data_IF_812333711743
#
_entry.id   IF_812333711743
#
_cell.length_a   1.000
_cell.length_b   1.000
_cell.length_c   1.000
_cell.angle_alpha   90.00
_cell.angle_beta   90.00
_cell.angle_gamma   90.00
#
_symmetry.space_group_name_H-M   'P 1'
#
loop_
_entity.id
_entity.type
_entity.pdbx_description
1 polymer ?
#
# COMPACT_ATOMS: atom_id res chain seq x y z
N UNK A 1 2.01 33.25 17.05
CA UNK A 1 0.66 31.87 17.17
C UNK A 1 1.02 30.96 17.27
N UNK A 2 0.39 30.95 18.88
CA UNK A 2 0.28 29.79 19.78
C UNK A 2 -0.79 28.81 19.32
N UNK A 3 -0.29 27.86 18.32
CA UNK A 3 -1.31 27.30 17.67
C UNK A 3 -1.24 25.92 18.94
N UNK A 4 -2.08 25.76 19.62
CA UNK A 4 -2.46 25.31 20.88
C UNK A 4 -2.81 23.53 19.59
N UNK A 5 -1.57 22.74 19.36
CA UNK A 5 -1.92 21.11 18.87
C UNK A 5 -3.21 21.00 19.42
N UNK A 6 -4.41 20.68 18.38
CA UNK A 6 -5.42 19.83 19.02
C UNK A 6 -5.12 18.31 19.91
N UNK A 7 -5.20 18.54 21.11
CA UNK A 7 -5.17 17.33 21.65
C UNK A 7 -6.23 16.10 21.01
N UNK A 8 -6.10 15.41 19.89
CA UNK A 8 -6.94 14.06 20.01
C UNK A 8 -7.49 13.12 21.02
N UNK A 9 -8.72 13.10 20.81
CA UNK A 9 -9.21 12.34 22.23
C UNK A 9 -9.22 10.84 21.43
N UNK A 10 -8.81 9.65 21.77
CA UNK A 10 -8.95 8.76 21.78
C UNK A 10 -10.23 8.34 21.24
N UNK A 11 -11.40 9.20 21.55
CA UNK A 11 -13.14 8.96 21.35
C UNK A 11 -13.42 9.36 20.41
N UNK A 12 -12.22 10.38 19.65
CA UNK A 12 -12.74 10.85 18.24
C UNK A 12 -11.74 9.53 17.36
N UNK A 13 -10.94 8.97 17.60
CA UNK A 13 -10.50 8.14 16.34
C UNK A 13 -11.27 6.91 16.85
N UNK A 14 -11.63 6.41 17.60
CA UNK A 14 -12.67 5.22 17.63
C UNK A 14 -13.82 5.69 17.09
N UNK A 15 -14.57 6.66 17.32
CA UNK A 15 -16.21 6.91 16.38
C UNK A 15 -16.00 6.68 15.21
N UNK A 16 -14.57 7.80 14.50
CA UNK A 16 -14.19 7.39 12.94
C UNK A 16 -14.23 6.00 12.70
N UNK A 17 -13.43 4.97 13.24
CA UNK A 17 -13.19 3.54 13.09
C UNK A 17 -14.12 2.78 12.89
N UNK A 18 -15.28 3.32 13.89
CA UNK A 18 -16.15 2.68 13.87
C UNK A 18 -17.66 2.68 12.73
N UNK A 19 -17.81 4.15 11.86
CA UNK A 19 -17.96 4.78 11.52
C UNK A 19 -17.55 4.06 9.89
N UNK A 20 -16.24 4.19 9.85
CA UNK A 20 -15.72 3.57 8.75
C UNK A 20 -15.62 2.07 8.21
N UNK A 21 -15.91 1.38 9.73
CA UNK A 21 -16.24 0.07 9.55
C UNK A 21 -17.81 -0.12 8.90
N UNK A 22 -18.67 0.56 9.60
CA UNK A 22 -19.77 0.38 9.27
C UNK A 22 -20.32 1.17 7.52
N UNK A 23 -19.35 1.81 7.21
CA UNK A 23 -20.16 2.51 6.50
C UNK A 23 -19.20 1.25 5.04
N UNK A 24 -18.14 1.06 5.27
CA UNK A 24 -17.56 0.09 4.93
C UNK A 24 -17.80 -1.81 4.50
N UNK A 25 -18.21 -2.33 5.15
CA UNK A 25 -18.80 -3.60 5.63
C UNK A 25 -19.27 -4.70 4.53
N UNK A 26 -19.59 -3.85 4.00
CA UNK A 26 -19.66 -4.65 2.14
C UNK A 26 -18.82 -4.88 1.09
N UNK A 27 -17.22 -4.51 1.62
CA UNK A 27 -16.49 -4.44 1.04
C UNK A 27 -15.62 -5.46 1.51
N UNK A 28 -15.85 -6.12 2.50
CA UNK A 28 -15.41 -7.21 2.81
C UNK A 28 -15.79 -8.70 1.62
N UNK A 29 -17.60 -8.69 1.64
CA UNK A 29 -18.20 -9.47 0.68
C UNK A 29 -17.86 -9.62 -0.48
N UNK A 30 -17.91 -7.94 -1.34
CA UNK A 30 -17.38 -7.50 -2.43
C UNK A 30 -15.90 -8.53 -2.75
N UNK A 31 -14.98 -8.38 -1.85
CA UNK A 31 -13.71 -9.05 -1.95
C UNK A 31 -13.88 -10.04 -2.21
N UNK A 32 -14.39 -10.81 -0.90
CA UNK A 32 -14.33 -12.44 -0.93
C UNK A 32 -15.33 -12.65 -2.00
N UNK A 33 -15.82 -12.22 -3.07
CA UNK A 33 -16.39 -12.36 -4.19
C UNK A 33 -15.79 -12.62 -5.01
N UNK A 34 -14.69 -11.15 -5.46
CA UNK A 34 -13.62 -11.13 -6.64
C UNK A 34 -12.94 -12.38 -6.56
N UNK A 35 -12.39 -12.74 -5.30
CA UNK A 35 -11.84 -13.84 -5.07
C UNK A 35 -12.09 -15.18 -5.84
N UNK A 36 -13.42 -15.59 -4.94
CA UNK A 36 -13.96 -16.59 -5.81
C UNK A 36 -14.28 -16.77 -7.29
N UNK A 37 -14.50 -15.93 -7.81
CA UNK A 37 -14.85 -15.76 -9.11
C UNK A 37 -13.95 -15.03 -9.72
N UNK A 38 -12.39 -14.93 -9.22
CA UNK A 38 -11.06 -14.76 -10.27
C UNK A 38 -11.22 -13.58 -10.73
N UNK A 39 -12.62 -12.29 -10.74
CA UNK A 39 -12.66 -11.42 -11.33
C UNK A 39 -11.35 -10.23 -11.48
N UNK A 40 -10.64 -10.12 -10.85
CA UNK A 40 -9.25 -9.38 -10.27
C UNK A 40 -8.25 -10.23 -10.15
N UNK A 41 -7.47 -10.03 -10.72
CA UNK A 41 -6.41 -10.66 -10.91
C UNK A 41 -5.78 -10.56 -9.33
N UNK A 42 -5.58 -12.00 -8.93
CA UNK A 42 -4.83 -11.53 -7.37
C UNK A 42 -3.76 -12.68 -7.16
N UNK A 43 -2.62 -13.01 -5.97
CA UNK A 43 -1.89 -14.21 -6.28
C UNK A 43 -2.38 -14.93 -5.24
N UNK A 44 -2.74 -16.18 -5.64
CA UNK A 44 -3.12 -17.68 -5.26
C UNK A 44 -2.30 -18.15 -3.85
N UNK A 45 -2.30 -17.16 -2.80
CA UNK A 45 -1.57 -17.74 -1.45
C UNK A 45 -2.22 -18.64 -0.43
N UNK A 46 -3.35 -18.75 -1.00
CA UNK A 46 -4.57 -20.12 -0.51
C UNK A 46 -3.87 -21.45 -0.51
N UNK A 47 -3.17 -21.81 -1.54
CA UNK A 47 -2.88 -22.85 -2.08
C UNK A 47 -0.92 -23.34 -0.89
N UNK A 48 -0.55 -22.05 -0.27
CA UNK A 48 0.78 -21.74 0.17
C UNK A 48 0.18 -21.95 2.08
N UNK A 49 -1.01 -21.12 2.34
CA UNK A 49 -1.77 -21.25 2.95
C UNK A 49 -2.01 -22.67 3.71
N UNK A 50 -2.83 -23.47 2.71
CA UNK A 50 -3.18 -25.27 3.18
C UNK A 50 -2.18 -25.67 3.40
N UNK A 51 -0.71 -25.58 3.03
CA UNK A 51 0.70 -26.55 3.42
C UNK A 51 0.86 -26.17 5.62
N UNK A 52 0.22 -25.13 5.91
CA UNK A 52 0.73 -24.68 7.10
C UNK A 52 -1.04 -25.10 7.89
N UNK A 53 -2.06 -25.58 7.56
CA UNK A 53 -3.26 -26.14 7.98
C UNK A 53 -3.10 -27.49 7.93
N UNK A 54 -1.61 -28.42 7.11
CA UNK A 54 -1.69 -29.70 6.76
C UNK A 54 -2.27 -30.46 6.10
N UNK A 55 -2.94 -29.49 5.28
CA UNK A 55 -4.38 -30.06 3.80
C UNK A 55 -3.28 -30.11 2.86
N UNK A 56 -2.72 -30.93 2.45
CA UNK A 56 -0.99 -31.31 1.61
C UNK A 56 -2.16 -31.76 -0.10
N UNK A 57 -2.83 -32.02 0.39
CA UNK A 57 -4.01 -32.46 -1.30
C UNK A 57 -4.32 -31.11 -1.73
N UNK A 58 -4.73 -30.06 -0.89
CA UNK A 58 -5.03 -28.46 -1.85
C UNK A 58 -3.87 -28.01 -1.49
N UNK A 59 -2.60 -27.98 -0.51
CA UNK A 59 -1.54 -27.43 -0.70
C UNK A 59 -0.92 -27.36 -1.74
N UNK A 60 0.10 -26.63 -2.22
CA UNK A 60 1.04 -26.51 -3.58
C UNK A 60 2.28 -25.35 -2.76
N UNK A 61 3.28 -26.09 -3.46
CA UNK A 61 4.92 -25.38 -2.93
C UNK A 61 4.46 -24.19 -3.49
N UNK A 62 4.88 -23.26 -2.88
CA UNK A 62 5.00 -22.36 -3.24
C UNK A 62 6.58 -21.48 -4.20
N UNK A 63 6.42 -20.62 -5.38
CA UNK A 63 7.50 -20.39 -5.74
C UNK A 63 8.53 -19.84 -4.94
N UNK A 64 9.56 -19.14 -5.43
CA UNK A 64 10.82 -18.43 -4.26
C UNK A 64 10.01 -17.08 -3.90
N UNK A 65 9.53 -16.57 -4.75
CA UNK A 65 8.56 -15.33 -4.39
C UNK A 65 7.42 -15.48 -3.54
N UNK A 66 6.70 -16.72 -3.94
CA UNK A 66 5.18 -16.67 -2.79
C UNK A 66 6.06 -17.38 -1.02
N UNK A 67 7.25 -18.10 -1.12
CA UNK A 67 7.73 -18.68 -0.11
C UNK A 67 8.37 -17.42 1.10
N UNK A 68 9.31 -16.72 0.55
CA UNK A 68 9.33 -15.19 1.51
C UNK A 68 8.36 -14.71 1.99
N UNK A 69 6.75 -14.44 1.35
CA UNK A 69 6.10 -14.10 2.30
C UNK A 69 5.23 -14.56 3.15
N UNK A 70 6.10 -15.70 3.63
CA UNK A 70 5.16 -16.19 4.47
C UNK A 70 4.80 -15.58 5.87
N UNK A 71 4.70 -14.39 6.15
CA UNK A 71 4.22 -13.74 7.46
C UNK A 71 2.92 -12.78 6.89
N UNK A 72 2.64 -13.12 5.51
CA UNK A 72 1.45 -12.56 4.90
C UNK A 72 0.35 -13.54 5.45
N UNK A 73 0.73 -14.59 4.70
CA UNK A 73 0.21 -16.07 5.09
C UNK A 73 -0.11 -16.29 6.43
N UNK A 74 0.54 -16.59 7.50
CA UNK A 74 0.73 -16.47 8.57
C UNK A 74 -0.51 -15.06 9.53
N UNK A 75 -0.60 -14.55 8.79
CA UNK A 75 -1.47 -13.56 9.76
C UNK A 75 -3.35 -13.83 8.87
N UNK A 76 -3.32 -14.41 7.62
CA UNK A 76 -4.45 -14.68 7.73
C UNK A 76 -5.08 -16.31 8.28
N UNK A 77 -4.19 -17.10 8.92
CA UNK A 77 -4.27 -18.27 9.10
C UNK A 77 -5.42 -18.17 10.76
N UNK A 78 -4.94 -17.28 11.99
CA UNK A 78 -5.95 -16.85 13.02
C UNK A 78 -7.66 -16.64 12.29
N UNK A 79 -7.63 -15.81 11.26
CA UNK A 79 -8.41 -15.33 10.15
C UNK A 79 -9.88 -16.60 10.14
N UNK A 80 -9.27 -17.74 9.23
CA UNK A 80 -9.19 -18.94 8.49
C UNK A 80 -10.72 -19.25 9.86
N UNK A 81 -9.47 -19.67 11.24
CA UNK A 81 -10.12 -20.34 12.00
C UNK A 81 -11.28 -19.43 12.66
N UNK A 82 -11.13 -18.76 12.90
CA UNK A 82 -12.16 -17.28 13.70
C UNK A 82 -13.68 -16.94 12.78
N UNK A 83 -13.23 -17.03 11.62
CA UNK A 83 -14.49 -16.59 10.41
C UNK A 83 -15.45 -17.39 10.65
N UNK A 84 -16.99 -17.29 10.84
CA UNK A 84 -17.97 -17.81 10.97
C UNK A 84 -17.79 -18.25 9.19
N UNK A 85 -18.48 -19.48 8.34
CA UNK A 85 -18.55 -19.86 7.01
C UNK A 85 -19.97 -19.79 6.29
N UNK A 86 -19.78 -19.12 5.71
CA UNK A 86 -20.70 -18.68 4.66
C UNK A 86 -20.42 -18.86 2.76
N UNK A 87 -21.07 -19.49 1.69
CA UNK A 87 -20.83 -19.50 0.69
C UNK A 87 -21.90 -18.24 0.04
N UNK A 88 -21.70 -17.91 -1.11
CA UNK A 88 -22.58 -17.67 -1.97
C UNK A 88 -23.66 -18.00 -3.24
N UNK A 89 -24.64 -17.88 -3.53
CA UNK A 89 -24.99 -18.71 -4.78
C UNK A 89 -24.52 -18.96 -5.71
N UNK A 90 -24.18 -19.89 -6.30
CA UNK A 90 -23.22 -20.19 -7.83
C UNK A 90 -22.02 -20.49 -7.34
N UNK A 91 -21.55 -20.68 -6.31
CA UNK A 91 -20.18 -21.22 -5.96
C UNK A 91 -20.21 -22.39 -6.02
N UNK A 92 -21.21 -23.34 -6.10
CA UNK A 92 -21.46 -24.69 -6.19
C UNK A 92 -21.16 -25.21 -8.07
N UNK A 93 -21.06 -24.41 -8.59
CA UNK A 93 -20.68 -24.60 -10.15
C UNK A 93 -18.76 -24.30 -10.09
N UNK A 94 -18.27 -24.06 -9.35
CA UNK A 94 -16.83 -23.70 -9.05
C UNK A 94 -16.08 -25.21 -8.94
N UNK A 95 -17.08 -26.31 -8.38
CA UNK A 95 -16.37 -27.10 -7.62
C UNK A 95 -15.41 -27.07 -6.89
N UNK A 96 -15.39 -25.76 -6.05
CA UNK A 96 -14.06 -25.59 -5.08
C UNK A 96 -14.19 -26.25 -3.79
N UNK A 97 -13.06 -26.71 -3.32
CA UNK A 97 -13.08 -27.48 -1.40
C UNK A 97 -13.83 -26.47 -0.72
N UNK A 98 -14.19 -26.90 0.34
CA UNK A 98 -14.95 -25.90 1.15
C UNK A 98 -13.57 -24.92 1.85
N UNK A 99 -12.67 -26.10 2.34
CA UNK A 99 -11.42 -25.30 3.20
C UNK A 99 -10.87 -24.09 2.31
N UNK A 100 -10.86 -24.54 0.67
CA UNK A 100 -9.80 -23.33 -0.62
C UNK A 100 -11.29 -22.09 -0.15
N UNK A 101 -12.66 -22.28 0.13
CA UNK A 101 -13.72 -21.37 0.06
C UNK A 101 -13.60 -20.50 1.29
N UNK A 102 -12.56 -20.80 2.65
CA UNK A 102 -12.73 -20.42 3.92
C UNK A 102 -11.23 -19.86 3.94
N UNK A 103 -10.47 -20.48 3.44
CA UNK A 103 -9.09 -19.57 2.99
C UNK A 103 -9.43 -18.25 2.61
N UNK A 104 -10.02 -17.95 1.14
CA UNK A 104 -10.29 -17.18 0.55
C UNK A 104 -10.57 -16.39 1.15
N UNK A 105 -11.98 -16.70 1.85
CA UNK A 105 -12.57 -15.54 3.63
C UNK A 105 -11.76 -15.46 4.24
N UNK A 106 -10.71 -15.67 4.97
CA UNK A 106 -9.79 -15.48 5.26
C UNK A 106 -8.64 -14.48 4.81
N UNK A 107 -8.48 -14.80 3.42
CA UNK A 107 -7.75 -13.61 2.49
C UNK A 107 -8.65 -12.58 2.61
N UNK A 108 -9.68 -12.65 2.82
CA UNK A 108 -10.36 -11.54 1.78
C UNK A 108 -10.59 -10.75 3.27
N UNK A 109 -11.20 -11.08 4.40
CA UNK A 109 -11.23 -10.38 5.57
C UNK A 109 -9.61 -9.76 6.14
N UNK A 110 -8.59 -10.20 5.77
CA UNK A 110 -7.67 -9.81 6.22
C UNK A 110 -7.56 -8.69 4.94
N UNK A 111 -7.30 -8.72 3.73
CA UNK A 111 -7.40 -7.57 2.90
C UNK A 111 -8.19 -6.42 3.57
N UNK A 112 -9.59 -6.82 3.64
CA UNK A 112 -10.59 -5.61 4.49
C UNK A 112 -9.93 -4.67 5.49
N UNK A 113 -9.71 -5.43 6.75
CA UNK A 113 -9.04 -4.98 8.18
C UNK A 113 -7.59 -4.43 7.41
N UNK A 114 -6.76 -4.90 6.93
CA UNK A 114 -5.81 -3.89 6.13
C UNK A 114 -6.09 -2.71 5.20
N UNK A 115 -7.24 -2.81 4.21
CA UNK A 115 -7.34 -1.42 4.15
C UNK A 115 -7.95 -0.40 4.85
N UNK A 116 -8.82 -0.70 6.24
CA UNK A 116 -9.12 -0.56 6.93
C UNK A 116 -7.95 0.67 8.16
N UNK A 117 -7.42 -0.31 8.42
CA UNK A 117 -6.22 0.06 9.31
C UNK A 117 -5.23 0.99 8.39
N UNK A 118 -4.77 1.08 6.93
CA UNK A 118 -4.66 1.74 5.76
C UNK A 118 -4.98 3.67 5.90
N UNK A 119 -6.55 3.31 5.93
CA UNK A 119 -7.42 4.80 6.08
C UNK A 119 -7.43 5.55 7.70
N UNK A 120 -7.55 4.40 8.38
CA UNK A 120 -6.97 4.70 10.01
C UNK A 120 -5.59 5.33 9.77
N UNK A 121 -4.55 4.45 9.36
CA UNK A 121 -3.26 5.23 9.63
C UNK A 121 -2.68 6.25 9.17
N UNK A 122 -3.64 6.53 7.57
CA UNK A 122 -3.36 7.70 7.02
C UNK A 122 -4.10 9.25 7.52
N UNK A 123 -5.51 8.72 8.48
CA UNK A 123 -5.99 9.41 9.11
C UNK A 123 -4.90 10.06 10.26
N UNK A 124 -4.46 9.26 11.05
CA UNK A 124 -3.41 9.37 12.00
C UNK A 124 -2.35 10.20 11.82
N UNK A 125 -1.84 9.74 10.40
CA UNK A 125 -0.77 10.68 10.14
C UNK A 125 -0.79 12.25 9.59
N UNK A 126 -2.39 12.35 8.73
CA UNK A 126 -2.72 13.71 9.01
C UNK A 126 -3.14 14.45 10.14
N UNK A 127 -3.50 13.43 10.81
CA UNK A 127 -3.85 14.35 11.82
C UNK A 127 -2.46 14.55 13.21
N UNK A 128 -2.21 13.44 13.35
CA UNK A 128 -0.91 13.76 14.43
C UNK A 128 0.81 13.71 14.05
N UNK A 129 0.70 13.85 12.85
CA UNK A 129 1.86 14.29 12.22
C UNK A 129 1.93 15.57 11.47
N UNK A 130 1.03 16.05 10.87
CA UNK A 130 0.85 17.32 9.98
C UNK A 130 -0.20 18.20 11.15
N UNK A 131 -0.71 17.76 11.64
CA UNK A 131 -1.52 19.25 12.27
C UNK A 131 -2.66 19.56 11.59
N UNK A 132 -3.25 18.44 10.87
CA UNK A 132 -4.33 18.81 9.96
C UNK A 132 -5.33 19.04 10.79
N UNK A 133 -6.63 19.52 10.30
CA UNK A 133 -7.78 19.86 11.24
C UNK A 133 -8.18 18.64 10.66
N UNK A 134 -9.53 18.13 11.58
CA UNK A 134 -10.86 17.35 11.46
C UNK A 134 -10.83 17.06 10.02
N UNK A 135 -12.17 17.82 8.94
CA UNK A 135 -12.14 17.85 7.92
C UNK A 135 -11.27 17.19 6.53
N UNK A 136 -10.04 17.70 7.09
CA UNK A 136 -8.66 17.27 6.09
C UNK A 136 -8.15 15.74 6.43
N UNK A 137 -8.36 15.44 7.24
CA UNK A 137 -8.22 14.32 8.26
C UNK A 137 -9.31 13.13 7.94
N UNK A 138 -10.25 13.67 7.57
CA UNK A 138 -11.29 12.59 6.99
C UNK A 138 -11.16 12.24 5.34
N UNK A 139 -10.95 13.58 5.15
CA UNK A 139 -10.72 13.97 3.14
C UNK A 139 -9.55 12.51 2.97
N UNK A 140 -8.38 13.15 4.10
CA UNK A 140 -7.46 11.83 3.60
C UNK A 140 -7.35 10.47 3.96
N UNK A 141 -8.64 10.27 4.79
CA UNK A 141 -9.13 8.80 4.91
C UNK A 141 -10.25 8.15 3.71
N UNK A 142 -11.19 9.54 3.32
CA UNK A 142 -12.00 8.96 2.61
C UNK A 142 -11.36 9.00 1.08
N UNK A 143 -10.75 9.64 0.99
CA UNK A 143 -9.77 9.43 -0.32
C UNK A 143 -8.64 8.29 -0.43
N UNK A 144 -8.11 8.05 0.50
CA UNK A 144 -7.13 6.54 0.76
C UNK A 144 -7.96 5.49 0.63
N UNK A 145 -9.24 5.24 0.92
CA UNK A 145 -10.34 4.01 0.76
C UNK A 145 -10.21 4.41 -0.97
N UNK A 146 -10.63 5.56 -1.44
CA UNK A 146 -11.23 5.29 -2.51
C UNK A 146 -10.28 5.16 -3.64
N UNK A 147 -9.17 5.28 -2.95
CA UNK A 147 -7.96 5.19 -4.14
C UNK A 147 -7.28 3.97 -3.65
N UNK A 148 -7.40 3.08 -2.30
CA UNK A 148 -7.05 1.34 -2.26
C UNK A 148 -7.98 0.94 -3.19
N UNK A 149 -9.40 1.17 -2.93
CA UNK A 149 -10.47 0.59 -3.91
C UNK A 149 -10.68 0.47 -5.44
N UNK A 150 -10.84 1.75 -5.26
CA UNK A 150 -11.18 1.34 -7.19
C UNK A 150 -9.79 2.32 -7.96
N UNK A 151 -8.50 2.18 -7.70
CA UNK A 151 -8.21 2.89 -8.27
C UNK A 151 -6.05 1.54 -8.09
N UNK A 152 -6.55 1.37 -7.11
CA UNK A 152 -5.38 0.08 -7.09
C UNK A 152 -5.89 -1.39 -7.24
N UNK A 153 -6.39 -1.07 -8.17
CA UNK A 153 -7.47 -2.53 -8.64
C UNK A 153 -7.39 -3.75 -8.58
N UNK A 154 -7.83 -3.59 -7.18
CA UNK A 154 -8.03 -4.60 -6.32
C UNK A 154 -6.52 -5.01 -5.41
N UNK A 155 -6.10 -4.46 -4.78
CA UNK A 155 -5.19 -4.54 -3.24
C UNK A 155 -5.92 -6.07 -3.10
N UNK A 156 -5.55 -7.48 -3.29
CA UNK A 156 -5.99 -8.31 -2.92
C UNK A 156 -5.08 -8.86 -2.28
N UNK A 157 -5.41 -9.42 -1.17
CA UNK A 157 -4.52 -10.62 -0.07
C UNK A 157 -3.16 -9.64 0.27
N UNK A 158 -2.05 -10.42 0.04
CA UNK A 158 -0.79 -9.89 0.37
C UNK A 158 -0.32 -8.23 -0.07
N UNK A 159 -1.12 -7.96 -0.84
CA UNK A 159 -0.40 -6.28 -1.17
C UNK A 159 -1.96 -5.29 -0.20
N UNK A 160 -2.80 -5.75 0.21
CA UNK A 160 -3.75 -4.70 0.89
C UNK A 160 -2.53 -4.72 2.42
N UNK A 161 -2.59 -5.70 2.90
CA UNK A 161 -1.29 -5.66 4.44
C UNK A 161 -0.34 -5.00 3.90
N UNK A 162 0.70 -5.43 2.69
CA UNK A 162 1.75 -4.67 2.34
C UNK A 162 1.74 -2.78 2.40
N UNK A 163 0.48 -2.57 1.74
CA UNK A 163 0.15 -0.85 1.85
C UNK A 163 0.21 -0.63 3.58
N UNK A 164 -0.59 -1.42 4.26
CA UNK A 164 -0.98 -0.98 5.52
C UNK A 164 0.31 -0.96 6.53
N UNK A 165 1.09 -1.95 6.61
CA UNK A 165 2.52 -2.11 6.56
C UNK A 165 3.22 -1.02 6.67
N UNK A 166 3.45 -0.56 5.21
CA UNK A 166 3.47 1.12 4.55
C UNK A 166 3.58 2.05 5.48
N UNK A 167 2.30 2.40 5.28
CA UNK A 167 1.32 3.24 5.82
C UNK A 167 1.66 3.26 8.04
N UNK A 168 2.02 2.32 8.34
CA UNK A 168 2.36 1.95 9.66
C UNK A 168 3.91 2.41 9.92
N UNK A 169 4.57 2.10 8.56
CA UNK A 169 6.20 2.46 8.84
C UNK A 169 6.38 3.75 8.78
N UNK A 170 5.74 4.54 7.95
CA UNK A 170 5.61 6.43 8.07
C UNK A 170 5.04 6.93 9.33
N UNK A 171 3.78 6.54 9.80
CA UNK A 171 3.55 6.75 10.94
C UNK A 171 4.50 6.54 12.22
N UNK A 172 5.29 5.58 12.18
CA UNK A 172 6.27 5.37 13.37
C UNK A 172 7.62 5.68 12.71
N UNK A 173 7.95 6.51 11.69
CA UNK A 173 9.15 7.16 11.46
C UNK A 173 10.19 7.72 12.67
N UNK A 174 9.35 8.88 13.53
CA UNK A 174 9.81 9.75 14.58
C UNK A 174 10.51 8.21 15.44
N UNK A 175 10.02 7.29 15.44
CA UNK A 175 10.64 5.88 16.43
C UNK A 175 11.33 4.81 15.36
N UNK A 176 12.26 5.02 15.67
CA UNK A 176 13.65 4.52 15.02
C UNK A 176 13.36 3.23 14.81
N UNK A 177 13.07 2.89 16.06
CA UNK A 177 13.21 1.04 16.68
C UNK A 177 11.35 0.53 15.72
N UNK A 178 10.41 1.04 16.55
CA UNK A 178 8.99 0.55 15.49
C UNK A 178 10.01 0.94 13.61
N UNK A 179 9.67 1.47 13.32
CA UNK A 179 10.05 1.72 11.96
C UNK A 179 11.16 0.44 11.84
N UNK A 180 12.34 0.32 12.03
CA UNK A 180 13.23 -0.35 11.71
C UNK A 180 12.99 -1.90 11.43
N UNK A 181 11.60 -2.25 12.87
CA UNK A 181 11.08 -3.44 12.92
C UNK A 181 9.82 -3.69 11.72
N UNK A 182 9.41 -2.97 11.53
CA UNK A 182 8.00 -2.80 10.46
C UNK A 182 8.60 -2.90 9.04
N UNK A 183 9.64 -2.69 8.75
CA UNK A 183 10.43 -2.74 7.91
C UNK A 183 11.50 -4.30 7.60
N UNK A 184 11.81 -4.26 8.42
CA UNK A 184 12.60 -5.78 8.48
C UNK A 184 11.72 -7.29 8.21
N UNK A 185 10.40 -6.52 8.98
CA UNK A 185 9.67 -7.68 8.95
C UNK A 185 8.57 -7.46 8.24
N UNK A 186 8.35 -6.53 7.55
CA UNK A 186 7.75 -5.88 6.32
C UNK A 186 8.04 -6.80 5.16
N UNK A 187 9.75 -6.86 5.05
CA UNK A 187 10.03 -7.82 3.95
C UNK A 187 9.43 -9.74 4.11
N UNK A 188 9.05 -10.16 4.61
CA UNK A 188 8.52 -11.12 5.35
C UNK A 188 6.69 -11.08 4.70
N UNK A 189 6.05 -9.95 4.40
CA UNK A 189 5.07 -9.78 4.54
C UNK A 189 5.35 -9.79 2.52
N UNK A 190 5.76 -8.66 2.63
CA UNK A 190 5.77 -8.25 1.29
C UNK A 190 6.87 -7.10 0.69
N UNK A 191 7.62 -7.54 0.35
CA UNK A 191 9.24 -7.25 -0.54
C UNK A 191 9.24 -5.88 -0.89
N UNK A 192 8.18 -5.17 -1.72
CA UNK A 192 7.77 -3.91 -1.64
C UNK A 192 8.13 -2.79 -0.69
N UNK A 193 7.68 -3.53 0.08
CA UNK A 193 8.22 -2.25 1.36
C UNK A 193 9.48 -2.35 1.36
N UNK A 194 10.29 -2.90 1.32
CA UNK A 194 11.84 -3.05 1.14
C UNK A 194 12.15 -2.01 0.43
N UNK A 195 11.53 -2.32 -1.14
CA UNK A 195 12.28 -1.69 -2.20
C UNK A 195 11.83 -0.30 -2.09
N UNK A 196 10.54 0.16 -1.56
CA UNK A 196 10.32 1.24 -1.39
C UNK A 196 11.15 2.26 -0.59
N UNK A 197 11.09 1.62 0.55
CA UNK A 197 11.99 2.58 1.69
C UNK A 197 13.17 2.47 1.40
N UNK A 198 14.02 1.27 0.50
CA UNK A 198 15.54 1.55 0.54
C UNK A 198 15.19 2.94 -0.79
N UNK A 199 14.74 2.55 -1.47
CA UNK A 199 14.80 3.75 -2.61
C UNK A 199 14.72 5.40 -2.11
N UNK A 200 13.78 5.20 -1.24
CA UNK A 200 13.38 6.34 -0.56
C UNK A 200 14.66 7.15 0.39
N UNK A 201 15.19 6.01 1.32
CA UNK A 201 15.71 6.57 2.39
C UNK A 201 17.35 6.51 1.82
N UNK A 202 17.86 6.01 0.64
CA UNK A 202 19.05 5.76 0.16
C UNK A 202 19.58 6.82 -0.81
N UNK A 203 18.29 7.53 -1.41
CA UNK A 203 18.25 8.65 -2.10
C UNK A 203 18.31 10.02 -1.42
N UNK A 204 17.87 9.87 0.06
CA UNK A 204 17.19 11.22 0.82
C UNK A 204 18.85 10.97 1.55
N UNK A 205 19.75 9.80 1.97
CA UNK A 205 21.10 9.91 2.26
C UNK A 205 22.02 10.46 0.90
N UNK A 206 21.95 10.14 0.35
CA UNK A 206 22.93 10.76 -0.71
C UNK A 206 22.59 11.94 -0.91
N UNK A 207 21.53 12.75 -1.51
CA UNK A 207 20.85 13.91 -1.52
C UNK A 207 21.53 14.98 -0.09
N UNK A 208 21.08 14.81 1.06
CA UNK A 208 21.22 15.39 2.21
C UNK A 208 21.68 15.12 3.51
N UNK A 209 22.36 13.99 3.64
CA UNK A 209 22.73 13.24 4.37
C UNK A 209 24.00 12.48 4.06
N UNK A 210 24.92 12.79 3.53
CA UNK A 210 25.83 11.16 3.17
C UNK A 210 26.49 10.96 4.20
N UNK A 211 27.43 11.90 4.88
CA UNK A 211 27.80 11.20 5.87
C UNK A 211 27.38 10.90 7.15
N UNK A 212 26.20 11.16 7.69
CA UNK A 212 25.65 10.07 8.72
C UNK A 212 24.66 8.91 7.95
N UNK A 213 25.35 7.89 8.68
CA UNK A 213 24.12 6.67 8.42
C UNK A 213 23.71 6.30 9.67
N UNK A 214 22.60 6.01 9.90
CA UNK A 214 21.31 5.58 10.44
C UNK A 214 20.31 4.66 10.43
N UNK A 215 19.40 4.38 11.14
CA UNK A 215 18.22 3.35 11.36
C UNK A 215 17.56 3.36 10.03
N UNK A 216 17.81 4.50 10.02
CA UNK A 216 16.30 5.19 8.40
C UNK A 216 17.08 4.09 6.99
N UNK A 217 18.32 4.27 6.73
CA UNK A 217 19.35 3.51 5.85
C UNK A 217 19.46 2.19 6.13
N UNK A 218 20.21 1.71 7.38
CA UNK A 218 20.27 0.68 7.63
C UNK A 218 18.74 -0.24 7.11
N UNK A 219 17.63 0.37 8.19
CA UNK A 219 16.80 -0.87 8.19
C UNK A 219 16.35 -1.44 6.70
N UNK A 220 16.04 -0.86 5.93
CA UNK A 220 16.02 -0.84 4.25
C UNK A 220 16.40 -1.85 3.77
N UNK A 221 18.26 -1.27 3.80
CA UNK A 221 19.53 -1.68 3.24
C UNK A 221 19.59 -3.47 3.69
N UNK A 222 19.39 -3.37 4.72
CA UNK A 222 19.05 -4.80 5.58
C UNK A 222 17.76 -5.98 5.07
N UNK A 223 16.74 -5.38 5.21
CA UNK A 223 15.12 -5.94 4.44
C UNK A 223 15.65 -6.37 3.03
N UNK A 224 16.52 -5.15 2.28
CA UNK A 224 16.08 -5.67 1.01
C UNK A 224 17.59 -6.68 0.74
N UNK A 225 18.73 -6.77 1.41
CA UNK A 225 19.83 -7.84 1.47
C UNK A 225 18.95 -8.98 2.05
N UNK A 226 18.03 -9.64 2.52
CA UNK A 226 17.27 -10.54 3.15
C UNK A 226 16.15 -10.78 2.12
N UNK A 227 15.61 -10.18 1.36
CA UNK A 227 14.82 -10.58 -0.04
C UNK A 227 16.07 -10.87 -1.02
N UNK A 228 16.93 -10.59 -0.95
CA UNK A 228 17.83 -10.96 -2.29
C UNK A 228 18.81 -12.33 -2.05
N UNK A 229 18.68 -12.32 -0.53
CA UNK A 229 19.19 -13.63 0.17
C UNK A 229 18.37 -14.85 -0.22
N UNK A 230 17.12 -14.21 0.32
CA UNK A 230 16.04 -15.09 0.68
C UNK A 230 15.58 -15.79 -1.44
N UNK A 231 16.18 -14.85 -2.34
CA UNK A 231 15.58 -15.32 -3.61
C UNK A 231 16.50 -16.25 -4.45
N UNK A 232 18.08 -15.75 -3.97
CA UNK A 232 19.06 -16.36 -3.97
C UNK A 232 19.19 -18.28 -3.59
N UNK A 233 19.09 -18.17 -1.68
CA UNK A 233 18.92 -19.53 -1.04
C UNK A 233 18.13 -20.08 -1.51
N UNK A 234 16.90 -19.66 -1.67
CA UNK A 234 15.45 -20.23 -1.86
C UNK A 234 15.49 -21.35 -2.92
N UNK A 235 15.43 -20.87 -3.98
CA UNK A 235 15.88 -22.28 -4.97
C UNK A 235 16.79 -23.27 -4.90
N UNK A 236 18.47 -22.35 -4.57
CA UNK A 236 19.82 -23.50 -4.31
C UNK A 236 19.41 -24.34 -3.00
N UNK A 237 18.73 -23.88 -2.40
CA UNK A 237 19.09 -25.05 -0.83
C UNK A 237 17.52 -25.38 -0.32
N UNK A 238 16.36 -25.18 -0.49
CA UNK A 238 15.00 -25.23 -0.29
C UNK A 238 13.98 -25.88 -1.27
N UNK A 239 14.57 -26.05 -2.80
CA UNK A 239 13.79 -26.51 -3.60
C UNK A 239 12.71 -25.82 -4.67
N UNK A 240 12.41 -24.05 -4.23
CA UNK A 240 11.57 -23.65 -4.51
C UNK A 240 11.36 -23.32 -6.05
N UNK A 241 10.13 -24.06 -6.37
CA UNK A 241 10.02 -23.47 -7.90
C UNK A 241 10.45 -22.62 -8.50
N UNK A 242 11.12 -21.86 -9.66
CA UNK A 242 11.52 -21.19 -10.22
C UNK A 242 10.47 -19.83 -10.92
N UNK A 243 9.71 -19.61 -10.60
CA UNK A 243 8.64 -19.63 -11.10
C UNK A 243 7.86 -18.13 -11.70
N UNK A 244 9.42 -17.12 -11.29
CA UNK A 244 10.16 -15.88 -12.37
C UNK A 244 11.44 -15.88 -12.82
N UNK A 245 11.79 -17.02 -13.30
CA UNK A 245 12.89 -17.07 -14.36
C UNK A 245 12.98 -15.99 -15.25
N UNK A 246 11.87 -15.81 -15.97
CA UNK A 246 11.55 -14.79 -17.11
C UNK A 246 11.57 -13.21 -16.45
N UNK A 247 11.64 -12.97 -14.69
CA UNK A 247 12.29 -11.58 -14.33
C UNK A 247 13.75 -11.31 -14.32
N UNK A 248 14.29 -12.60 -14.53
CA UNK A 248 15.89 -12.78 -14.16
C UNK A 248 16.48 -12.24 -15.34
N UNK A 249 16.31 -12.73 -16.77
CA UNK A 249 16.80 -12.87 -18.14
C UNK A 249 16.67 -11.20 -18.56
N UNK A 250 17.71 -10.51 -18.20
CA UNK A 250 18.44 -9.15 -18.24
C UNK A 250 18.35 -9.27 -20.24
N UNK A 251 18.23 -10.10 -20.91
CA UNK A 251 18.08 -9.99 -22.45
C UNK A 251 16.69 -9.45 -23.58
N UNK A 252 16.07 -9.74 -22.45
CA UNK A 252 14.49 -9.74 -22.38
C UNK A 252 13.65 -8.72 -21.82
N UNK A 253 14.85 -7.70 -21.05
CA UNK A 253 14.39 -6.27 -20.33
C UNK A 253 13.94 -5.20 -21.18
N UNK A 254 14.69 -5.11 -22.57
CA UNK A 254 14.11 -4.03 -23.33
C UNK A 254 12.69 -4.36 -24.43
N UNK A 255 12.81 -5.75 -24.52
CA UNK A 255 11.48 -6.08 -25.24
C UNK A 255 10.18 -6.04 -23.97
N UNK A 256 10.42 -6.93 -23.18
CA UNK A 256 9.35 -6.13 -21.87
C UNK A 256 9.13 -5.10 -21.42
N UNK A 257 10.05 -4.29 -21.26
CA UNK A 257 9.89 -3.01 -21.34
C UNK A 257 8.87 -2.30 -22.27
N UNK A 258 9.05 -2.82 -23.83
CA UNK A 258 8.59 -1.80 -24.85
C UNK A 258 7.39 -2.57 -24.79
N UNK A 259 6.84 -3.87 -24.31
CA UNK A 259 5.70 -4.51 -24.50
C UNK A 259 4.63 -3.78 -23.35
N UNK A 260 5.30 -3.77 -22.08
CA UNK A 260 4.55 -2.93 -20.93
C UNK A 260 4.39 -1.55 -21.53
N UNK A 261 4.97 -0.68 -22.33
CA UNK A 261 4.49 0.79 -22.49
C UNK A 261 3.54 0.62 -23.88
N UNK A 262 3.71 -0.46 -24.63
CA UNK A 262 2.75 -0.44 -25.33
C UNK A 262 1.13 -1.36 -24.66
N UNK A 263 1.36 -2.16 -23.84
CA UNK A 263 -0.15 -1.88 -23.27
C UNK A 263 -0.45 -1.12 -22.40
N UNK A 264 0.26 0.24 -21.77
CA UNK A 264 0.07 1.09 -21.74
C UNK A 264 -0.97 2.29 -22.20
N UNK A 265 -0.40 2.21 -23.69
CA UNK A 265 -1.44 2.99 -24.50
C UNK A 265 -3.03 2.46 -25.03
N UNK A 266 -3.35 1.01 -24.75
CA UNK A 266 -4.40 0.58 -24.35
C UNK A 266 -5.33 1.44 -23.19
N UNK A 267 -6.89 1.58 -23.42
CA UNK A 267 -7.60 1.63 -22.81
C UNK A 267 -7.65 1.25 -21.17
N UNK A 268 -7.66 -0.28 -21.24
CA UNK A 268 -7.48 -0.71 -20.11
C UNK A 268 -6.33 -1.02 -19.59
N UNK A 269 -5.05 -0.22 -20.17
CA UNK A 269 -3.59 0.04 -19.47
C UNK A 269 -3.57 1.81 -18.85
N UNK A 270 -4.26 2.35 -19.88
CA UNK A 270 -4.61 3.85 -19.33
C UNK A 270 -5.34 3.64 -17.82
N UNK A 271 -6.27 2.81 -17.90
CA UNK A 271 -6.96 2.92 -16.78
C UNK A 271 -6.30 2.35 -15.26
N UNK A 272 -5.54 1.02 -15.67
CA UNK A 272 -4.85 -0.29 -14.51
C UNK A 272 -3.85 0.98 -14.07
N UNK A 273 -2.96 1.25 -15.23
CA UNK A 273 -1.62 1.89 -15.06
C UNK A 273 -1.44 3.28 -15.14
N UNK A 274 -1.42 3.89 -15.95
CA UNK A 274 -1.44 5.60 -16.38
C UNK A 274 -2.17 6.31 -15.66
N UNK A 275 -3.46 6.31 -15.18
CA UNK A 275 -4.39 6.81 -14.27
C UNK A 275 -4.02 6.91 -13.04
N UNK A 276 -3.42 5.54 -12.53
CA UNK A 276 -3.34 5.96 -10.99
C UNK A 276 -2.03 6.74 -10.88
N UNK A 277 -0.89 6.44 -11.39
CA UNK A 277 0.53 6.80 -12.08
C UNK A 277 0.33 8.48 -11.57
N UNK A 278 -0.70 9.13 -12.71
CA UNK A 278 -1.22 10.31 -13.13
C UNK A 278 -1.75 11.23 -11.34
N UNK A 279 -2.56 10.29 -11.02
CA UNK A 279 -3.15 11.17 -9.86
C UNK A 279 -1.70 11.12 -8.63
N UNK A 280 -1.02 9.78 -8.26
CA UNK A 280 -0.34 9.87 -7.57
C UNK A 280 0.97 10.95 -8.03
N UNK A 281 1.06 11.25 -9.08
CA UNK A 281 2.22 12.47 -9.56
C UNK A 281 1.49 13.81 -9.43
N UNK A 282 0.40 13.69 -9.96
CA UNK A 282 -0.60 14.81 -8.87
C UNK A 282 -0.33 15.28 -7.65
N UNK A 283 -0.29 14.24 -6.81
CA UNK A 283 -0.72 14.16 -5.38
C UNK A 283 0.95 14.77 -5.08
N UNK A 284 1.49 14.07 -5.58
CA UNK A 284 3.29 14.62 -5.11
C UNK A 284 3.70 16.00 -5.47
N UNK A 285 3.03 16.74 -6.54
CA UNK A 285 3.07 17.79 -6.62
C UNK A 285 2.21 19.00 -5.53
N UNK A 286 1.37 18.21 -5.44
CA UNK A 286 0.42 18.87 -4.26
C UNK A 286 1.02 18.47 -2.94
N UNK A 287 1.43 18.18 -2.65
CA UNK A 287 2.26 17.04 -1.53
C UNK A 287 3.83 18.66 -1.08
N UNK A 288 4.34 18.44 -2.37
CA UNK A 288 5.54 19.36 -2.84
C UNK A 288 5.24 20.79 -2.26
N UNK A 289 3.77 21.16 -2.94
CA UNK A 289 3.64 22.46 -2.43
C UNK A 289 3.80 22.98 -1.05
N UNK A 290 2.81 21.27 0.28
CA UNK A 290 2.62 21.69 1.23
C UNK A 290 4.03 22.08 1.75
N UNK A 291 5.25 21.66 1.41
CA UNK A 291 6.82 21.96 2.31
C UNK A 291 6.50 23.37 2.39
N UNK A 292 5.82 24.71 1.87
CA UNK A 292 6.26 25.56 1.83
C UNK A 292 5.15 26.43 3.05
N UNK A 293 4.62 25.86 4.18
CA UNK A 293 3.92 25.95 4.72
C UNK A 293 3.62 25.02 5.92
N UNK A 294 3.99 23.70 5.92
CA UNK A 294 4.15 22.89 7.13
C UNK A 294 5.83 22.33 7.28
N UNK A 295 6.07 22.17 8.71
CA UNK A 295 7.45 21.71 8.52
C UNK A 295 7.49 19.68 7.93
N UNK A 296 7.75 19.59 7.18
CA UNK A 296 7.17 18.16 7.19
C UNK A 296 8.63 17.24 7.27
N UNK A 297 9.39 17.37 7.97
CA UNK A 297 10.54 16.98 8.92
C UNK A 297 10.88 15.54 7.66
N UNK A 298 10.98 14.43 8.35
CA UNK A 298 11.40 13.21 8.35
C UNK A 298 10.34 12.97 7.11
N UNK A 299 9.12 13.33 7.52
CA UNK A 299 7.99 12.61 6.65
C UNK A 299 7.75 12.60 4.90
N UNK A 300 8.66 13.76 4.60
CA UNK A 300 7.96 13.96 3.30
C UNK A 300 9.57 15.13 2.36
N UNK A 301 10.20 14.23 1.62
CA UNK A 301 11.13 15.28 1.44
C UNK A 301 10.92 15.48 -0.56
N UNK A 302 10.96 16.39 -1.26
CA UNK A 302 10.79 16.43 -2.52
C UNK A 302 11.60 15.15 -3.55
N UNK A 303 12.73 15.14 -3.02
CA UNK A 303 13.71 14.02 -3.74
C UNK A 303 12.73 12.81 -3.40
N UNK A 304 11.47 12.35 -2.54
CA UNK A 304 10.78 11.47 -2.41
C UNK A 304 10.15 10.88 -3.82
N UNK A 305 9.75 11.85 -5.05
CA UNK A 305 9.43 11.62 -6.35
C UNK A 305 10.17 10.29 -6.94
N UNK A 306 11.17 10.01 -6.39
CA UNK A 306 12.15 9.13 -6.90
C UNK A 306 11.46 7.45 -6.82
N UNK A 307 11.08 7.39 -5.60
CA UNK A 307 10.44 6.16 -5.52
C UNK A 307 9.24 5.43 -6.33
N UNK A 308 8.41 6.74 -6.75
CA UNK A 308 7.38 6.92 -7.85
C UNK A 308 8.27 6.06 -9.28
N UNK A 309 9.02 7.23 -9.37
CA UNK A 309 9.48 7.24 -10.41
C UNK A 309 10.62 5.51 -10.73
N UNK A 310 10.99 5.03 -8.91
CA UNK A 310 11.59 4.08 -8.97
C UNK A 310 10.76 3.05 -9.43
N UNK A 311 9.37 2.75 -8.61
CA UNK A 311 8.54 1.92 -9.15
C UNK A 311 7.91 1.41 -10.44
N UNK A 312 7.92 2.72 -11.34
CA UNK A 312 7.60 2.93 -12.55
C UNK A 312 8.91 2.17 -13.72
N UNK A 313 10.30 2.36 -13.14
CA UNK A 313 11.09 1.52 -13.86
C UNK A 313 11.14 -0.01 -13.37
N UNK A 314 10.82 -0.01 -11.85
CA UNK A 314 10.26 -1.64 -11.99
C UNK A 314 9.54 -2.24 -12.69
N UNK A 315 8.55 -1.97 -12.63
CA UNK A 315 7.07 -2.58 -13.38
C UNK A 315 7.72 -2.56 -14.82
N UNK A 316 8.44 -1.69 -15.38
CA UNK A 316 8.34 -1.69 -17.27
C UNK A 316 9.51 -2.57 -17.09
N UNK A 317 10.73 -3.21 -16.40
CA UNK A 317 11.66 -3.86 -16.13
C UNK A 317 11.13 -5.61 -16.21
N UNK A 318 10.50 -5.46 -15.03
CA UNK A 318 8.97 -7.09 -14.94
C UNK A 318 8.03 -7.34 -15.26
N UNK A 319 7.89 -7.13 -16.65
CA UNK A 319 6.40 -6.97 -17.31
C UNK A 319 4.91 -7.10 -16.42
N UNK A 320 4.83 -6.60 -15.48
CA UNK A 320 3.51 -6.32 -15.18
C UNK A 320 2.73 -6.66 -15.90
N UNK A 321 1.94 -6.98 -16.34
CA UNK A 321 0.98 -6.73 -17.58
C UNK A 321 -0.39 -6.16 -16.50
N UNK A 322 -0.72 -5.14 -16.93
CA UNK A 322 -1.85 -4.22 -16.01
C UNK A 322 -1.92 -4.06 -14.45
N UNK A 323 -0.71 -4.09 -14.08
CA UNK A 323 -0.78 -4.41 -12.67
C UNK A 323 0.16 -2.77 -12.40
N UNK A 324 0.51 -2.49 -13.30
CA UNK A 324 1.76 -0.80 -13.05
C UNK A 324 1.06 0.02 -11.44
N UNK A 325 -0.75 0.43 -12.06
CA UNK A 325 -1.16 1.17 -10.89
C UNK A 325 -0.96 0.85 -9.44
N UNK A 326 -1.40 -0.68 -9.38
CA UNK A 326 -1.63 -1.25 -8.54
C UNK A 326 -0.25 -1.12 -7.07
N UNK A 327 0.97 -1.32 -8.44
CA UNK A 327 2.06 -1.48 -7.44
C UNK A 327 2.65 0.15 -7.12
N UNK A 328 2.18 1.10 -8.02
CA UNK A 328 2.73 2.72 -7.74
C UNK A 328 1.65 2.93 -6.31
N UNK A 329 0.38 2.31 -5.98
CA UNK A 329 -0.47 2.87 -4.96
C UNK A 329 -0.19 2.30 -3.52
N UNK A 330 1.20 1.69 -3.70
CA UNK A 330 2.35 1.36 -2.40
C UNK A 330 2.95 2.75 -1.95
N UNK A 331 2.92 3.62 -2.71
CA UNK A 331 3.34 5.02 -2.65
C UNK A 331 2.61 6.30 -1.98
N UNK A 332 1.41 5.36 -2.17
CA UNK A 332 -0.18 6.46 -1.66
C UNK A 332 0.25 7.33 -0.18
N UNK A 333 0.44 6.39 0.64
CA UNK A 333 0.34 6.99 1.94
C UNK A 333 1.64 7.92 2.56
N UNK A 334 2.51 7.77 1.70
CA UNK A 334 3.52 9.10 1.42
C UNK A 334 3.15 10.37 0.99
N UNK A 335 2.12 10.18 -0.43
CA UNK A 335 1.52 11.88 -0.84
C UNK A 335 0.33 12.45 -0.12
N UNK A 336 -0.78 11.32 -0.19
CA UNK A 336 -1.51 11.43 0.30
C UNK A 336 -2.26 12.56 1.21
N UNK A 337 -1.78 12.49 2.78
CA UNK A 337 -1.97 13.41 3.36
C UNK A 337 -1.24 14.20 3.25
N UNK A 338 -0.56 15.02 2.94
CA UNK A 338 -0.04 16.49 2.16
C UNK A 338 -0.43 17.31 1.28
N UNK A 339 -0.94 15.96 0.32
CA UNK A 339 -1.82 16.73 -0.98
C UNK A 339 -2.88 17.18 -0.45
N UNK A 340 -3.65 16.40 0.21
CA UNK A 340 -5.16 16.90 1.15
C UNK A 340 -5.00 17.64 1.85
N UNK A 341 -4.11 18.35 2.16
CA UNK A 341 -3.78 19.38 3.06
C UNK A 341 -3.36 20.51 2.26
N UNK A 342 -2.39 20.40 1.78
CA UNK A 342 -2.16 21.57 -0.09
C UNK A 342 -4.13 22.00 -0.17
N UNK A 343 -5.05 21.28 -0.57
CA UNK A 343 -6.25 21.16 -1.38
C UNK A 343 -6.76 21.75 -0.22
N UNK A 344 -6.67 21.44 0.99
CA UNK A 344 -7.68 22.01 1.87
C UNK A 344 -7.51 23.57 2.54
N UNK A 345 -6.20 24.06 2.31
CA UNK A 345 -5.21 25.30 2.37
C UNK A 345 -5.95 26.19 1.49
N UNK A 346 -5.91 25.60 0.16
CA UNK A 346 -6.44 26.35 -0.92
C UNK A 346 -7.89 26.52 -0.54
N UNK A 347 -8.84 25.37 -1.10
CA UNK A 347 -10.21 25.92 -0.34
C UNK A 347 -10.40 26.83 0.35
N UNK A 348 -9.77 27.26 1.85
CA UNK A 348 -10.08 27.93 3.11
C UNK A 348 -9.73 29.44 2.66
N UNK A 349 -8.46 29.20 1.74
CA UNK A 349 -8.10 31.06 1.56
C UNK A 349 -8.82 31.25 0.00
N UNK A 350 -9.64 30.42 -0.34
CA UNK A 350 -10.59 30.91 -1.48
C UNK A 350 -11.54 31.57 -0.87
N UNK A 351 -12.33 30.93 0.13
CA UNK A 351 -13.40 31.10 1.09
C UNK A 351 -13.03 33.14 1.73
N UNK A 352 -12.58 32.83 2.57
CA UNK A 352 -11.69 34.51 2.71
C UNK A 352 -11.26 35.36 1.85
N UNK A 353 -11.23 35.02 1.16
CA UNK A 353 -10.84 35.95 -0.58
C UNK A 353 -12.00 36.57 -1.13
N UNK A 354 -13.45 35.46 -0.93
CA UNK A 354 -14.57 36.10 -1.15
C UNK A 354 -15.77 36.56 -0.32
N UNK A 355 -15.70 36.22 0.84
CA UNK A 355 -16.04 36.92 2.27
C UNK A 355 -15.84 38.19 2.46
N UNK A 356 -14.48 38.89 1.81
CA UNK A 356 -13.98 40.24 1.94
C UNK A 356 -14.65 40.81 0.66
N UNK A 357 -15.00 40.19 -0.08
CA UNK A 357 -15.56 41.46 -1.45
C UNK A 357 -17.00 41.63 -1.16
N UNK A 358 -17.75 40.73 -0.31
CA UNK A 358 -19.31 40.88 -0.30
C UNK A 358 -19.51 42.02 1.52
N UNK A 359 -18.78 42.94 2.15
CA UNK A 359 -19.59 43.51 2.87
C UNK A 359 -19.19 44.99 1.93
N UNK A 360 -20.14 45.32 1.78
CA UNK A 360 -20.41 47.06 1.42
C UNK A 360 -19.68 47.59 2.36
N UNK A 361 -18.80 49.39 2.28
CA UNK A 361 -18.09 50.00 3.28
C UNK A 361 -19.16 50.46 4.04
N UNK A 362 -18.82 50.31 5.11
CA UNK A 362 -19.91 50.75 6.65
C UNK A 362 -19.65 52.22 6.35
N UNK A 363 -20.47 52.66 5.45
CA UNK A 363 -21.28 54.18 5.54
C UNK A 363 -21.53 55.12 6.93
#
# INVERSE_FOLDING_TARGET
MNTTVPRIRYREIFIVAILLILATHNFFFETYREMIFNITLHDHYDKYAHLFIGNVELGARPSATHAYRFLSVLIALPLYYIIPFFTFSGVETLNLHEDSLRMLMAFALMTYLSVMGSCMTAFMIARKRFSAPLPASLLVMLLMYIMLKHLGSGLHGVDAIGVFLLSLAIYFMHNKLLYSLLIISGVFVNEKIAMIFFMLMTWRWLIYSPRKIDAYIIAPTIAILMYAAANVLGPMYFQFTDGNADHRDVTNFLAQFLETFLTNLSLKGFILNVLPFSLLAGMFVLASKATKFIDTGIYFKKSDFIALLGIVIIIHLINVDYNAGRLAMFVLPLYLPLAVLTLYQLAVKYDDSTHNRTLPPKT
#
